data_IF_883758499350
#
_entry.id   IF_883758499350
#
_cell.length_a   1.000
_cell.length_b   1.000
_cell.length_c   1.000
_cell.angle_alpha   90.00
_cell.angle_beta   90.00
_cell.angle_gamma   90.00
#
_symmetry.space_group_name_H-M   'P 1'
#
loop_
_entity.id
_entity.type
_entity.pdbx_description
1 polymer ?
#
# COMPACT_ATOMS: atom_id res chain seq x y z
N UNK A 1 4.66 -8.26 12.92
CA UNK A 1 5.25 -7.34 13.91
C UNK A 1 4.67 -6.93 15.33
N UNK A 2 3.25 -6.45 15.38
CA UNK A 2 2.74 -5.72 16.56
C UNK A 2 2.82 -7.07 17.61
N UNK A 3 2.33 -8.28 17.28
CA UNK A 3 2.16 -9.60 18.23
C UNK A 3 3.23 -9.73 18.55
N UNK A 4 4.62 -10.15 17.85
CA UNK A 4 5.45 -10.60 17.70
C UNK A 4 6.33 -9.81 18.88
N UNK A 5 6.48 -8.02 18.88
CA UNK A 5 6.72 -7.10 19.76
C UNK A 5 5.93 -7.21 20.83
N UNK A 6 5.07 -7.70 21.11
CA UNK A 6 3.95 -7.68 22.46
C UNK A 6 3.51 -6.14 22.43
N UNK A 7 3.38 -5.63 21.36
CA UNK A 7 2.53 -4.22 21.66
C UNK A 7 0.95 -4.41 20.99
N UNK A 8 0.54 -3.92 22.60
CA UNK A 8 -1.13 -4.00 22.79
C UNK A 8 -1.47 -3.15 21.52
N UNK A 9 -1.72 -3.21 20.70
CA UNK A 9 -3.34 -2.37 19.72
C UNK A 9 -4.48 -2.46 20.13
N UNK A 10 -4.72 -1.25 20.58
CA UNK A 10 -5.89 -0.27 21.25
C UNK A 10 -6.94 -0.10 19.95
N UNK A 11 -7.45 -1.25 18.89
CA UNK A 11 -8.57 -1.46 18.53
C UNK A 11 -9.71 -0.71 18.57
N UNK A 12 -9.77 0.55 18.66
CA UNK A 12 -11.07 1.49 19.23
C UNK A 12 -12.19 1.21 18.18
N UNK A 13 -11.62 1.06 16.89
CA UNK A 13 -12.54 1.21 15.49
C UNK A 13 -12.42 0.14 14.62
N UNK A 14 -13.52 -0.58 14.16
CA UNK A 14 -13.23 -1.21 12.83
C UNK A 14 -13.95 -0.93 11.86
N UNK A 15 -13.32 -0.60 10.26
CA UNK A 15 -14.02 0.13 9.34
C UNK A 15 -13.76 -0.31 8.04
N UNK A 16 -14.94 -0.36 7.09
CA UNK A 16 -15.21 -1.28 6.57
C UNK A 16 -14.14 -0.95 4.72
N UNK A 17 -13.70 0.35 4.50
CA UNK A 17 -13.08 0.54 3.66
C UNK A 17 -12.00 1.57 3.93
N UNK A 18 -11.08 1.79 2.74
CA UNK A 18 -10.23 2.76 3.12
C UNK A 18 -10.34 4.40 2.98
N UNK A 19 -11.09 4.74 2.40
CA UNK A 19 -11.84 6.02 2.33
C UNK A 19 -12.75 6.12 3.51
N UNK A 20 -13.24 5.55 4.35
CA UNK A 20 -13.67 5.79 5.93
C UNK A 20 -12.98 5.95 6.33
N UNK A 21 -11.46 5.17 6.42
CA UNK A 21 -10.72 5.30 7.14
C UNK A 21 -9.91 6.46 6.83
N UNK A 22 -9.10 7.18 6.27
CA UNK A 22 -8.52 8.08 5.30
C UNK A 22 -9.56 9.48 6.41
N UNK A 23 -11.22 9.50 6.15
CA UNK A 23 -11.67 10.58 6.83
C UNK A 23 -11.78 10.16 8.06
N UNK A 24 -11.60 9.21 8.75
CA UNK A 24 -11.30 9.11 10.20
C UNK A 24 -10.46 9.53 10.79
N UNK A 25 -9.19 9.57 10.24
CA UNK A 25 -7.72 9.67 10.61
C UNK A 25 -8.10 11.71 10.61
N UNK A 26 -8.65 12.20 8.95
CA UNK A 26 -8.40 13.80 8.99
C UNK A 26 -9.41 14.37 9.95
N UNK A 27 -10.22 13.04 10.66
CA UNK A 27 -11.65 14.24 11.37
C UNK A 27 -10.28 13.81 13.10
N UNK A 28 -8.80 13.71 13.16
CA UNK A 28 -8.39 13.25 14.68
C UNK A 28 -8.61 12.20 15.48
N UNK A 29 -9.55 11.19 15.02
CA UNK A 29 -10.10 10.18 15.86
C UNK A 29 -9.18 9.49 16.24
N UNK A 30 -8.00 8.86 15.23
CA UNK A 30 -6.58 8.44 15.68
C UNK A 30 -5.72 7.76 14.77
N UNK A 31 -4.93 6.99 14.78
CA UNK A 31 -3.99 6.62 13.78
C UNK A 31 -4.57 5.74 12.81
N UNK A 32 -3.89 5.23 11.60
CA UNK A 32 -4.50 4.50 10.47
C UNK A 32 -3.30 3.32 10.07
N UNK A 33 -3.48 2.39 9.29
CA UNK A 33 -2.05 1.69 9.06
C UNK A 33 -2.75 1.00 8.06
N UNK A 34 -2.44 1.75 6.18
CA UNK A 34 -2.81 1.60 5.53
C UNK A 34 -1.47 1.11 4.31
N UNK A 35 -1.93 0.68 3.02
CA UNK A 35 -1.08 1.06 2.10
C UNK A 35 -0.65 2.27 1.55
N UNK A 36 0.19 2.21 1.29
CA UNK A 36 1.08 3.94 1.14
C UNK A 36 0.17 4.74 -0.17
N UNK A 37 0.05 3.68 -1.14
CA UNK A 37 -0.74 3.72 -2.56
C UNK A 37 -2.20 4.25 -2.23
N UNK A 38 -2.46 4.45 -1.18
CA UNK A 38 -4.57 4.59 -0.93
C UNK A 38 -3.96 5.62 -0.19
N UNK A 39 -3.15 6.67 0.15
CA UNK A 39 -2.76 7.70 0.95
C UNK A 39 -1.99 9.00 -0.12
N UNK A 40 -1.69 8.58 -1.11
CA UNK A 40 -0.76 9.42 -1.85
C UNK A 40 -1.33 10.63 -2.05
N UNK A 41 -2.55 11.04 -2.71
CA UNK A 41 -2.93 12.50 -2.84
C UNK A 41 -3.23 12.92 -1.66
N UNK A 42 -3.48 12.21 -0.48
CA UNK A 42 -4.04 13.12 0.98
C UNK A 42 -2.21 13.54 1.87
N UNK A 43 -1.23 12.46 1.21
CA UNK A 43 0.42 13.27 1.73
C UNK A 43 0.94 14.14 1.20
N UNK A 44 0.42 14.52 -0.56
CA UNK A 44 1.03 15.50 -1.30
C UNK A 44 -0.21 16.82 -0.56
N UNK A 45 -1.15 16.41 -0.63
CA UNK A 45 -2.08 17.88 0.10
C UNK A 45 -1.95 18.69 1.35
N UNK A 46 -1.14 17.15 1.74
CA UNK A 46 -0.54 17.40 3.40
C UNK A 46 -1.94 17.43 4.40
N UNK A 47 -2.80 16.29 3.76
CA UNK A 47 -4.01 16.45 4.94
C UNK A 47 -3.65 14.96 5.55
N UNK A 48 -2.77 14.37 5.43
CA UNK A 48 -2.22 13.47 5.95
C UNK A 48 -0.73 13.10 5.88
N UNK A 49 -0.74 12.93 7.48
CA UNK A 49 0.96 12.43 7.45
C UNK A 49 0.98 11.12 7.70
N UNK A 50 2.53 11.03 7.25
CA UNK A 50 2.89 9.45 7.57
C UNK A 50 4.16 9.58 8.24
N UNK A 51 4.14 8.29 9.38
CA UNK A 51 4.89 8.09 10.26
C UNK A 51 5.54 7.01 10.10
N UNK A 52 6.83 7.27 10.31
CA UNK A 52 7.81 6.39 10.01
C UNK A 52 8.14 5.29 10.99
N UNK A 53 7.92 3.54 11.05
CA UNK A 53 7.91 3.51 12.09
C UNK A 53 9.44 2.22 12.11
N UNK A 54 10.36 2.51 13.21
CA UNK A 54 11.68 1.86 13.06
C UNK A 54 11.24 0.44 13.20
N UNK A 55 12.17 -0.86 12.45
CA UNK A 55 11.55 -1.90 12.16
C UNK A 55 10.30 -2.43 11.17
N UNK A 56 9.14 -1.51 11.00
CA UNK A 56 8.20 -2.28 10.22
C UNK A 56 8.83 -1.71 8.61
N UNK A 57 8.77 -2.57 8.06
CA UNK A 57 9.13 -2.38 6.73
C UNK A 57 7.98 -3.84 6.24
N UNK A 58 7.03 -3.48 5.56
CA UNK A 58 5.94 -4.13 5.02
C UNK A 58 5.41 -4.16 3.47
N UNK A 59 5.72 -4.96 2.87
CA UNK A 59 5.40 -5.10 1.31
C UNK A 59 3.95 -6.18 1.32
N UNK A 60 3.38 -5.29 0.39
CA UNK A 60 2.32 -6.41 -0.27
C UNK A 60 2.48 -6.48 -1.84
N UNK A 61 2.43 -7.51 -2.14
CA UNK A 61 2.18 -7.77 -3.40
C UNK A 61 0.41 -7.81 -4.52
N UNK A 62 0.73 -6.64 -5.54
CA UNK A 62 -1.01 -6.86 -5.93
C UNK A 62 -0.63 -7.83 -7.11
N UNK A 63 -1.76 -8.87 -7.73
CA UNK A 63 -1.28 -9.45 -8.41
C UNK A 63 -2.96 -9.52 -9.26
N UNK A 64 -2.14 -9.12 -10.69
CA UNK A 64 -3.50 -9.43 -11.79
C UNK A 64 -3.23 -10.54 -12.25
N UNK A 65 -4.72 -11.09 -12.33
CA UNK A 65 -5.00 -12.55 -12.59
C UNK A 65 -5.93 -12.98 -14.04
N UNK A 66 -6.07 -13.33 -14.26
CA UNK A 66 -7.08 -13.75 -15.49
C UNK A 66 -7.30 -15.45 -15.57
N UNK A 67 -8.51 -15.73 -15.90
CA UNK A 67 -8.70 -17.69 -16.22
C UNK A 67 -8.05 -17.83 -17.46
N UNK A 68 -7.01 -19.04 -17.07
CA UNK A 68 -5.91 -19.78 -17.94
C UNK A 68 -6.57 -20.18 -19.11
N UNK A 69 -7.63 -20.66 -19.72
CA UNK A 69 -8.59 -21.13 -20.93
C UNK A 69 -9.65 -20.10 -21.86
N UNK A 70 -9.71 -18.56 -21.16
CA UNK A 70 -10.26 -17.30 -21.66
C UNK A 70 -9.58 -17.04 -22.91
N UNK A 71 -9.96 -16.54 -24.26
CA UNK A 71 -9.48 -16.10 -24.81
C UNK A 71 -9.56 -14.17 -24.55
N UNK A 72 -8.42 -13.99 -24.43
CA UNK A 72 -8.60 -12.08 -23.63
C UNK A 72 -9.33 -11.62 -25.09
N UNK A 73 -10.02 -10.18 -24.35
CA UNK A 73 -10.68 -9.12 -25.63
C UNK A 73 -9.33 -8.68 -25.82
N UNK A 74 -9.59 -7.39 -27.43
CA UNK A 74 -8.45 -6.93 -27.45
C UNK A 74 -8.42 -5.76 -26.46
N UNK A 75 -9.20 -5.49 -26.06
CA UNK A 75 -9.38 -4.19 -24.82
C UNK A 75 -8.30 -4.65 -23.75
N UNK A 76 -8.65 -6.04 -23.35
CA UNK A 76 -7.69 -7.05 -21.93
C UNK A 76 -6.56 -7.08 -22.16
N UNK A 77 -6.25 -7.54 -23.04
CA UNK A 77 -4.78 -8.30 -23.47
C UNK A 77 -4.01 -6.42 -23.81
N UNK A 78 -4.80 -5.32 -24.43
CA UNK A 78 -3.99 -3.74 -24.40
C UNK A 78 -3.95 -3.53 -22.71
N UNK A 79 -4.81 -3.65 -22.13
CA UNK A 79 -5.07 -3.62 -20.81
C UNK A 79 -3.87 -4.18 -19.57
N UNK A 80 -3.48 -5.29 -20.50
CA UNK A 80 -2.74 -6.12 -19.01
C UNK A 80 -1.04 -5.51 -20.00
N UNK A 81 -1.09 -5.12 -20.99
CA UNK A 81 0.12 -4.33 -21.66
C UNK A 81 0.75 -3.06 -20.72
N UNK A 82 -0.51 -2.57 -20.46
CA UNK A 82 -0.60 -1.04 -20.23
C UNK A 82 0.25 -1.64 -18.13
N UNK A 83 -0.82 -2.10 -17.90
CA UNK A 83 -0.12 -3.00 -16.33
C UNK A 83 0.78 -3.46 -16.57
N UNK A 84 1.09 -4.01 -17.31
CA UNK A 84 2.59 -4.67 -16.73
C UNK A 84 4.19 -3.61 -17.65
N UNK A 85 3.43 -2.78 -18.27
CA UNK A 85 4.32 -1.83 -18.30
C UNK A 85 4.55 -0.59 -17.06
N UNK A 86 3.23 -0.61 -16.39
CA UNK A 86 3.58 0.91 -15.51
C UNK A 86 3.93 0.16 -14.23
N UNK A 87 3.76 -1.35 -13.64
CA UNK A 87 4.31 -2.19 -12.50
C UNK A 87 5.60 -2.54 -12.82
N UNK A 88 6.49 -2.10 -14.23
CA UNK A 88 7.58 -2.22 -14.43
C UNK A 88 8.46 -0.66 -13.68
N UNK A 89 7.69 0.36 -13.67
CA UNK A 89 8.07 2.04 -13.79
C UNK A 89 8.03 1.76 -12.19
N UNK A 90 7.20 0.78 -11.85
CA UNK A 90 7.50 1.29 -10.06
C UNK A 90 8.18 0.40 -9.43
N UNK A 91 8.50 -0.98 -9.88
CA UNK A 91 9.71 -1.77 -9.55
C UNK A 91 11.17 -1.28 -9.67
N UNK A 92 11.03 -0.56 -10.32
CA UNK A 92 12.70 0.16 -10.39
C UNK A 92 12.97 1.31 -9.39
N UNK A 93 11.64 1.96 -8.77
CA UNK A 93 12.00 2.86 -7.60
C UNK A 93 12.14 2.02 -6.17
N UNK A 94 12.10 0.72 -6.15
CA UNK A 94 11.89 -0.24 -5.29
C UNK A 94 13.67 -0.68 -5.00
N UNK A 95 14.69 -0.77 -5.92
CA UNK A 95 15.77 -1.50 -5.89
C UNK A 95 16.87 -0.77 -5.19
N UNK A 96 16.67 0.89 -5.18
CA UNK A 96 17.34 1.76 -4.65
C UNK A 96 17.31 2.20 -2.70
N UNK A 97 17.10 1.05 -2.18
CA UNK A 97 16.78 1.34 -0.98
C UNK A 97 16.87 0.18 0.07
N UNK A 98 17.24 -0.94 -0.35
CA UNK A 98 17.61 -2.33 0.33
C UNK A 98 19.52 -2.31 0.78
N UNK A 99 19.67 -1.24 1.83
CA UNK A 99 21.48 -1.49 2.46
C UNK A 99 21.27 -1.07 3.49
N UNK A 100 21.47 -0.84 5.13
CA UNK A 100 22.18 -0.69 5.57
C UNK A 100 23.57 -1.64 5.96
N UNK A 101 24.52 -1.47 5.40
CA UNK A 101 26.23 -2.13 5.88
C UNK A 101 25.88 -2.20 7.31
N UNK A 102 26.18 -3.82 7.52
CA UNK A 102 26.27 -3.94 9.06
C UNK A 102 27.59 -4.33 9.32
N UNK A 103 28.48 -3.74 9.41
CA UNK A 103 29.75 -3.41 10.28
C UNK A 103 30.78 -4.23 9.21
#
# INVERSE_FOLDING_TARGET
>A
AFEQHHTPLNITLELATVETIKRFVQLKIGLAFVPRMCVAEELERGSLAAIPVQGLSYFRTLWVTHRRKITLSHAAAAFLKVLRQQAKVESSGLQSKTSPKRK
#
